data_IF_314653167678
#
_entry.id   IF_314653167678
#
_cell.length_a   1.000
_cell.length_b   1.000
_cell.length_c   1.000
_cell.angle_alpha   90.00
_cell.angle_beta   90.00
_cell.angle_gamma   90.00
#
_symmetry.space_group_name_H-M   'P 1'
#
loop_
_entity.id
_entity.type
_entity.pdbx_description
1 polymer ?
#
# COMPACT_ATOMS: atom_id res chain seq x y z
N UNK A 1 25.16 -6.24 10.91
CA UNK A 1 25.26 -5.00 10.09
C UNK A 1 24.62 -5.04 9.05
N UNK A 2 23.19 -4.27 8.81
CA UNK A 2 22.40 -4.68 7.81
C UNK A 2 21.49 -3.20 7.47
N UNK A 3 21.86 -2.76 5.74
CA UNK A 3 20.74 -2.10 5.53
C UNK A 3 19.62 -2.97 4.71
N UNK A 4 18.71 -3.33 5.64
CA UNK A 4 17.61 -4.94 5.39
C UNK A 4 16.74 -4.52 6.39
N UNK A 5 15.54 -5.09 5.28
CA UNK A 5 14.32 -5.18 5.50
C UNK A 5 13.38 -6.30 5.24
N UNK A 6 14.28 -7.24 5.49
CA UNK A 6 13.83 -9.10 4.49
C UNK A 6 12.95 -9.38 5.67
N UNK A 7 13.00 -9.49 6.50
CA UNK A 7 13.39 -10.61 7.92
C UNK A 7 11.76 -9.81 8.25
N UNK A 8 11.39 -9.11 8.23
CA UNK A 8 10.60 -7.92 8.71
C UNK A 8 9.31 -8.56 9.21
N UNK A 9 8.40 -7.82 10.01
CA UNK A 9 7.23 -7.97 10.33
C UNK A 9 5.84 -7.85 9.42
N UNK A 10 4.78 -8.13 9.61
CA UNK A 10 3.69 -7.23 8.91
C UNK A 10 3.18 -7.84 7.39
N UNK A 11 1.98 -7.79 7.34
CA UNK A 11 1.92 -8.07 5.77
C UNK A 11 2.57 -7.80 4.74
N UNK A 12 1.84 -7.89 3.08
CA UNK A 12 2.98 -7.81 1.96
C UNK A 12 2.59 -6.38 1.97
N UNK A 13 1.32 -5.12 2.06
CA UNK A 13 1.39 -4.21 2.11
C UNK A 13 2.12 -3.05 2.80
N UNK A 14 2.23 -3.60 4.07
CA UNK A 14 2.95 -2.96 5.17
C UNK A 14 4.84 -3.43 4.06
N UNK A 15 4.91 -4.22 3.46
CA UNK A 15 6.37 -3.73 3.20
C UNK A 15 6.70 -2.84 1.78
N UNK A 16 5.72 -2.22 1.24
CA UNK A 16 5.81 -1.24 0.48
C UNK A 16 5.87 0.09 1.36
N UNK A 17 5.36 0.17 2.21
CA UNK A 17 5.62 1.31 3.06
C UNK A 17 7.39 1.01 3.52
N UNK A 18 7.81 0.26 4.08
CA UNK A 18 8.74 -0.18 4.67
C UNK A 18 10.14 0.00 3.32
N UNK A 19 9.90 -0.62 2.25
CA UNK A 19 10.83 -0.63 0.59
C UNK A 19 10.72 0.48 0.70
N UNK A 20 9.78 1.51 0.53
CA UNK A 20 9.56 3.14 -0.43
C UNK A 20 10.37 3.72 0.37
N UNK A 21 10.25 3.67 2.13
CA UNK A 21 11.01 4.46 2.75
C UNK A 21 12.47 4.21 2.85
N UNK A 22 12.83 2.51 3.00
CA UNK A 22 14.39 2.51 2.17
C UNK A 22 14.81 2.56 1.22
N UNK A 23 13.97 2.83 0.11
CA UNK A 23 14.58 3.51 -1.23
C UNK A 23 14.70 4.97 -0.84
N UNK A 24 13.72 5.59 -0.31
CA UNK A 24 14.17 7.34 -0.46
C UNK A 24 15.60 7.44 0.22
N UNK A 25 15.94 6.24 1.50
CA UNK A 25 17.05 6.81 2.64
C UNK A 25 18.20 6.32 1.67
N UNK A 26 17.90 4.74 0.67
CA UNK A 26 18.67 4.36 0.50
C UNK A 26 19.67 5.18 -1.08
N UNK A 27 18.63 5.80 -1.42
CA UNK A 27 19.50 6.35 -2.80
C UNK A 27 19.64 8.09 -2.35
N UNK A 28 19.08 9.05 -1.28
CA UNK A 28 19.76 10.16 -0.39
C UNK A 28 21.20 9.34 -0.18
N UNK A 29 21.69 8.40 0.95
CA UNK A 29 22.78 8.45 1.15
C UNK A 29 23.56 7.47 0.27
N UNK A 30 23.33 7.00 -0.95
CA UNK A 30 24.00 6.07 -1.68
C UNK A 30 24.71 4.86 -0.99
N UNK A 31 23.68 3.89 0.00
CA UNK A 31 23.55 2.60 0.56
C UNK A 31 22.83 1.96 -0.44
N UNK A 32 23.52 0.55 0.32
CA UNK A 32 23.51 -0.52 -0.60
C UNK A 32 22.84 -0.99 0.58
N UNK A 33 21.25 -1.67 0.10
CA UNK A 33 19.96 -1.82 0.68
C UNK A 33 19.84 -3.52 -0.03
N UNK A 34 18.76 -4.17 0.76
CA UNK A 34 18.25 -5.10 0.44
C UNK A 34 16.74 -4.82 0.87
N UNK A 35 15.93 -5.74 -0.33
CA UNK A 35 14.40 -5.01 0.19
C UNK A 35 13.53 -5.99 0.17
N UNK A 36 12.87 -6.37 0.82
CA UNK A 36 11.50 -7.33 1.04
C UNK A 36 10.70 -7.93 0.26
N UNK A 37 10.22 -9.07 0.00
CA UNK A 37 9.33 -9.46 -0.90
C UNK A 37 9.70 -8.66 -1.92
N UNK A 38 10.73 -8.77 -2.83
CA UNK A 38 11.75 -8.27 -4.15
C UNK A 38 10.57 -8.91 -5.19
N UNK A 39 10.50 -10.05 -5.08
CA UNK A 39 10.02 -10.87 -6.18
C UNK A 39 8.47 -10.73 -6.22
N UNK A 40 7.37 -10.10 -5.63
CA UNK A 40 6.69 -9.78 -5.49
C UNK A 40 6.20 -8.21 -5.94
N UNK A 41 7.13 -7.76 -5.28
CA UNK A 41 7.60 -6.48 -5.82
C UNK A 41 7.46 -6.12 -7.93
N UNK A 42 8.27 -6.93 -8.05
CA UNK A 42 8.83 -7.45 -9.07
C UNK A 42 8.08 -7.79 -10.33
N UNK A 43 7.10 -8.57 -9.86
CA UNK A 43 5.78 -8.80 -10.40
C UNK A 43 5.26 -7.87 -10.38
N UNK A 44 4.99 -6.33 -9.60
CA UNK A 44 4.03 -5.46 -9.70
C UNK A 44 4.84 -4.67 -10.64
N UNK A 45 5.95 -4.55 -11.07
CA UNK A 45 6.64 -3.73 -12.21
C UNK A 45 6.73 -2.47 -11.08
N UNK A 46 7.68 -3.31 -9.79
CA UNK A 46 7.49 -1.98 -8.76
C UNK A 46 9.49 -2.33 -8.19
N UNK A 47 10.61 -1.37 -8.93
CA UNK A 47 11.79 -1.69 -8.62
C UNK A 47 12.21 -0.56 -7.45
N UNK A 48 12.92 -1.11 -6.74
CA UNK A 48 13.91 0.14 -5.62
C UNK A 48 15.33 0.23 -5.80
N UNK A 49 15.76 1.25 -5.42
CA UNK A 49 17.42 1.71 -5.37
C UNK A 49 18.61 0.34 -5.07
N UNK A 50 18.94 -0.25 -5.82
CA UNK A 50 19.75 -0.97 -5.46
C UNK A 50 21.36 -0.66 -5.98
N UNK A 51 21.53 0.81 -6.42
CA UNK A 51 22.59 0.94 -7.36
C UNK A 51 23.65 1.39 -5.89
N UNK A 52 23.13 1.45 -5.26
CA UNK A 52 24.64 2.40 -3.80
C UNK A 52 25.59 1.28 -3.66
N UNK A 53 26.54 2.06 -3.27
CA UNK A 53 28.07 1.71 -2.67
C UNK A 53 28.17 1.47 -1.28
N UNK A 54 27.42 2.65 -0.09
CA UNK A 54 28.34 3.15 0.47
C UNK A 54 27.68 1.68 2.00
N UNK A 55 28.71 1.09 2.56
CA UNK A 55 28.34 0.51 3.92
C UNK A 55 29.12 0.43 5.07
N UNK A 56 28.43 1.02 6.37
CA UNK A 56 29.23 1.32 7.34
C UNK A 56 29.16 0.86 8.61
N UNK A 57 29.90 0.98 9.55
CA UNK A 57 30.25 0.12 10.62
C UNK A 57 28.90 0.11 11.51
N UNK A 58 28.42 1.56 11.80
CA UNK A 58 27.47 1.85 12.47
C UNK A 58 25.99 1.45 12.06
N UNK A 59 24.94 1.03 12.36
CA UNK A 59 23.58 0.99 12.21
C UNK A 59 22.53 1.12 12.57
N UNK A 60 22.06 2.74 12.73
CA UNK A 60 20.53 2.93 13.42
C UNK A 60 19.57 2.01 13.03
N UNK A 61 19.04 1.89 13.78
CA UNK A 61 17.65 0.40 14.34
C UNK A 61 16.08 1.17 14.67
N UNK A 62 15.63 1.01 14.07
CA UNK A 62 13.86 1.84 13.90
C UNK A 62 13.02 0.35 14.08
N UNK A 63 13.31 0.59 15.92
CA UNK A 63 12.76 -0.80 16.89
C UNK A 63 11.12 -1.03 17.03
N UNK A 64 10.39 0.21 16.63
CA UNK A 64 8.79 0.64 17.28
C UNK A 64 8.28 0.54 15.75
N UNK A 65 7.12 -0.43 15.70
CA UNK A 65 6.01 -0.41 14.82
C UNK A 65 5.44 0.97 14.12
N UNK A 66 5.45 1.63 14.93
CA UNK A 66 4.75 3.05 14.64
C UNK A 66 5.79 4.20 14.91
N UNK A 67 6.87 3.74 14.86
CA UNK A 67 7.95 4.88 15.04
C UNK A 67 8.02 5.86 13.89
N UNK A 68 8.05 7.01 13.65
CA UNK A 68 8.19 7.90 12.65
C UNK A 68 9.70 8.50 12.68
N UNK A 69 10.59 8.11 13.43
CA UNK A 69 11.47 8.82 13.60
C UNK A 69 12.45 8.71 11.86
N UNK A 70 12.41 8.02 11.46
CA UNK A 70 12.75 7.05 10.35
C UNK A 70 12.48 8.60 9.22
N UNK A 71 11.51 9.76 8.99
CA UNK A 71 11.45 10.38 8.52
C UNK A 71 12.27 11.44 8.94
N UNK A 72 13.17 11.52 9.54
CA UNK A 72 13.62 12.66 9.92
C UNK A 72 14.98 12.33 8.81
N UNK A 73 14.84 11.13 8.62
CA UNK A 73 16.60 11.23 7.59
C UNK A 73 15.92 11.22 5.93
N UNK A 74 15.07 11.08 5.88
CA UNK A 74 14.29 11.22 4.60
C UNK A 74 13.92 12.81 3.99
N UNK A 75 13.50 13.82 5.07
CA UNK A 75 12.39 15.04 4.95
C UNK A 75 13.81 16.01 5.19
N UNK A 76 14.91 15.54 5.84
CA UNK A 76 16.20 16.53 5.95
C UNK A 76 16.53 17.40 4.35
N UNK A 77 16.64 18.56 4.11
CA UNK A 77 16.93 18.79 2.91
C UNK A 77 18.51 19.36 3.25
N UNK A 78 18.68 20.13 4.92
CA UNK A 78 19.75 19.92 5.26
C UNK A 78 20.09 19.38 6.66
N UNK A 79 21.27 19.27 7.31
CA UNK A 79 22.08 18.79 7.93
C UNK A 79 21.80 18.97 9.75
N UNK A 80 20.76 19.62 9.77
CA UNK A 80 20.23 20.56 11.03
C UNK A 80 20.28 19.17 12.36
N UNK A 81 20.12 18.08 12.07
CA UNK A 81 20.48 16.90 12.55
C UNK A 81 21.15 15.61 12.39
N UNK A 82 21.30 15.74 11.00
CA UNK A 82 22.67 14.53 10.41
C UNK A 82 24.13 15.31 10.52
N UNK A 83 25.13 14.90 11.16
CA UNK A 83 26.18 15.37 10.96
C UNK A 83 26.33 14.88 9.15
N UNK A 84 27.17 16.00 8.17
CA UNK A 84 27.28 15.80 7.27
C UNK A 84 28.23 14.82 6.75
N UNK A 85 28.76 13.93 8.00
CA UNK A 85 29.36 12.58 8.05
C UNK A 85 28.53 11.32 8.12
N UNK A 86 26.91 11.75 8.24
CA UNK A 86 26.28 10.24 8.60
C UNK A 86 26.36 8.89 7.95
N UNK A 87 27.61 8.49 8.54
CA UNK A 87 28.49 6.55 8.33
C UNK A 87 27.75 5.76 9.12
N UNK A 88 25.99 5.51 8.37
CA UNK A 88 25.53 4.94 9.41
C UNK A 88 24.64 4.36 8.06
N UNK A 89 24.12 2.71 8.63
CA UNK A 89 23.62 2.15 8.02
C UNK A 89 21.91 2.35 8.78
N UNK A 90 20.73 2.00 7.88
CA UNK A 90 19.73 1.74 8.73
C UNK A 90 18.78 0.34 8.37
N UNK A 91 18.22 0.33 9.79
CA UNK A 91 17.71 -1.07 9.56
C UNK A 91 16.19 -0.94 9.75
N UNK A 92 15.44 -1.15 9.42
CA UNK A 92 13.59 -0.58 9.30
C UNK A 92 12.55 -2.05 9.74
N UNK A 93 13.52 -3.03 9.57
CA UNK A 93 12.75 -4.74 9.73
C UNK A 93 11.51 -4.65 10.62
N UNK A 94 11.70 -3.88 11.85
CA UNK A 94 10.72 -3.90 13.07
C UNK A 94 9.78 -2.43 13.00
N UNK A 95 10.11 -1.41 12.07
CA UNK A 95 9.03 -0.68 11.86
C UNK A 95 8.32 -0.67 10.80
N UNK A 96 6.62 -0.63 10.31
CA UNK A 96 6.00 -0.71 9.81
C UNK A 96 6.03 0.31 8.76
N UNK A 97 6.52 1.81 9.08
CA UNK A 97 6.83 2.75 8.34
C UNK A 97 5.53 3.41 7.66
N UNK A 98 4.54 3.48 8.33
CA UNK A 98 2.89 3.60 8.36
C UNK A 98 2.59 5.16 9.41
N UNK A 99 2.77 6.15 8.77
CA UNK A 99 2.62 7.13 8.70
C UNK A 99 2.04 8.43 7.66
N UNK A 100 1.42 9.49 7.52
CA UNK A 100 0.97 9.86 6.69
C UNK A 100 1.83 10.60 5.12
N UNK A 101 2.38 10.88 5.98
CA UNK A 101 3.90 11.44 5.27
C UNK A 101 4.45 10.26 4.33
N UNK A 102 4.56 8.96 5.22
CA UNK A 102 4.84 8.34 4.49
C UNK A 102 3.75 7.79 3.13
N UNK A 103 2.83 7.27 3.48
CA UNK A 103 1.48 7.48 2.09
C UNK A 103 1.58 8.42 1.05
N UNK A 104 2.05 9.70 1.56
CA UNK A 104 2.43 10.47 0.62
C UNK A 104 3.68 10.52 -0.25
N UNK A 105 4.66 9.88 -0.05
CA UNK A 105 5.90 9.43 -0.08
C UNK A 105 5.75 8.27 -1.09
N UNK A 106 4.85 7.15 -0.70
CA UNK A 106 5.28 5.76 -1.94
C UNK A 106 3.73 6.42 -2.97
N UNK A 107 3.20 7.34 -2.63
CA UNK A 107 2.13 7.96 -3.64
C UNK A 107 2.82 8.79 -4.61
N UNK A 108 3.60 9.43 -4.42
CA UNK A 108 4.34 9.97 -5.34
C UNK A 108 5.24 9.28 -5.68
N UNK A 109 5.87 8.66 -5.38
CA UNK A 109 7.11 7.51 -5.96
C UNK A 109 6.37 6.33 -6.40
N UNK A 110 4.92 6.02 -6.65
CA UNK A 110 4.16 4.79 -7.20
C UNK A 110 3.61 6.18 -8.90
N UNK A 111 3.48 7.10 -8.40
CA UNK A 111 3.33 8.35 -9.51
C UNK A 111 3.98 8.52 -10.59
N UNK A 112 5.28 8.69 -10.00
CA UNK A 112 6.59 8.91 -10.79
C UNK A 112 5.99 8.42 -12.27
N UNK A 113 6.53 9.45 -13.43
CA UNK A 113 5.61 8.57 -14.88
C UNK A 113 6.51 7.19 -15.00
N UNK A 114 7.86 7.41 -15.14
CA UNK A 114 8.33 5.75 -15.15
C UNK A 114 7.68 4.44 -14.40
N UNK A 115 7.67 4.73 -12.92
CA UNK A 115 7.39 3.92 -12.02
C UNK A 115 6.04 3.29 -12.04
N UNK A 116 5.10 4.09 -13.09
CA UNK A 116 3.71 4.14 -12.75
C UNK A 116 3.46 3.62 -14.61
N UNK A 117 4.39 3.61 -15.04
CA UNK A 117 4.22 3.37 -16.99
C UNK A 117 4.58 1.51 -16.56
N UNK A 118 6.10 1.60 -16.02
CA UNK A 118 6.28 0.07 -15.46
C UNK A 118 5.30 -0.79 -14.51
N UNK A 119 4.39 -0.31 -13.57
CA UNK A 119 3.64 -0.70 -13.23
C UNK A 119 2.30 -1.42 -13.73
N UNK A 120 1.49 -0.46 -14.44
CA UNK A 120 0.97 -0.74 -15.63
C UNK A 120 1.84 -1.78 -16.90
N UNK A 121 2.47 -1.62 -16.88
CA UNK A 121 3.30 -2.67 -18.16
C UNK A 121 3.39 -3.88 -17.84
N UNK A 122 3.71 -4.44 -16.25
CA UNK A 122 3.68 -4.94 -15.39
C UNK A 122 2.15 -6.04 -15.31
N UNK A 123 1.12 -4.89 -15.31
CA UNK A 123 -0.12 -5.35 -14.88
C UNK A 123 -0.35 -6.27 -16.03
N UNK A 124 -0.95 -7.71 -15.54
CA UNK A 124 -1.62 -8.85 -16.38
C UNK A 124 -3.10 -8.47 -17.00
N UNK A 125 -3.43 -7.60 -16.57
CA UNK A 125 -4.89 -7.35 -16.98
C UNK A 125 -4.80 -5.47 -17.53
N UNK A 126 -3.75 -5.30 -18.01
CA UNK A 126 -3.14 -3.59 -18.18
C UNK A 126 -4.46 -3.69 -19.38
N UNK A 127 -5.09 -4.32 -20.27
CA UNK A 127 -5.94 -3.96 -21.41
C UNK A 127 -6.98 -3.48 -20.32
N UNK A 128 -7.39 -3.99 -19.31
CA UNK A 128 -8.66 -3.37 -18.55
C UNK A 128 -8.40 -1.79 -18.18
N UNK A 129 -7.17 -1.34 -17.99
CA UNK A 129 -6.94 -0.02 -17.67
C UNK A 129 -7.56 1.41 -18.45
N UNK A 130 -8.73 1.61 -18.13
CA UNK A 130 -9.71 3.16 -18.78
C UNK A 130 -10.42 2.33 -19.70
N UNK A 131 -10.80 1.14 -19.37
CA UNK A 131 -11.51 0.22 -20.27
C UNK A 131 -12.74 -0.84 -20.06
N UNK A 132 -13.26 -0.42 -18.62
CA UNK A 132 -14.32 -1.63 -18.25
C UNK A 132 -15.27 -0.26 -17.38
N UNK A 133 -16.22 -0.77 -16.70
CA UNK A 133 -17.06 0.13 -15.53
C UNK A 133 -17.26 -0.47 -14.25
N UNK A 134 -16.20 -1.59 -14.26
CA UNK A 134 -16.66 -2.83 -13.33
C UNK A 134 -16.10 -1.42 -12.13
N UNK A 135 -16.65 -2.60 -10.93
CA UNK A 135 -16.35 -2.38 -9.12
C UNK A 135 -15.68 -3.36 -9.01
N UNK A 136 -14.95 -2.98 -8.04
CA UNK A 136 -13.60 -3.87 -6.98
C UNK A 136 -13.87 -4.12 -5.65
N UNK A 137 -14.49 -4.56 -4.81
CA UNK A 137 -14.74 -4.37 -3.40
C UNK A 137 -13.71 -5.49 -2.52
N UNK A 138 -12.51 -4.77 -1.72
CA UNK A 138 -11.74 -5.40 -0.81
C UNK A 138 -12.44 -5.21 0.42
N UNK A 139 -12.67 -6.15 0.72
CA UNK A 139 -13.50 -6.53 2.39
C UNK A 139 -11.73 -7.06 3.24
N UNK A 140 -12.03 -6.74 4.58
CA UNK A 140 -10.94 -7.24 5.54
C UNK A 140 -11.18 -7.66 7.08
N UNK A 141 -11.37 -9.51 7.29
CA UNK A 141 -11.70 -9.28 8.37
C UNK A 141 -10.64 -10.13 9.07
N UNK A 142 -10.16 -11.40 8.81
CA UNK A 142 -9.21 -11.96 9.69
C UNK A 142 -8.91 -11.12 10.94
N UNK A 143 -7.59 -10.71 11.27
CA UNK A 143 -6.83 -10.20 12.73
C UNK A 143 -7.24 -8.89 13.03
N UNK A 144 -8.08 -8.40 11.75
CA UNK A 144 -8.44 -7.24 11.91
C UNK A 144 -10.44 -6.68 12.13
N UNK A 145 -11.10 -7.49 12.11
CA UNK A 145 -12.49 -7.81 11.72
C UNK A 145 -13.26 -6.89 12.72
N UNK A 146 -12.57 -6.68 13.77
CA UNK A 146 -12.89 -5.14 14.53
C UNK A 146 -12.88 -3.79 14.01
N UNK A 147 -11.75 -3.41 12.92
CA UNK A 147 -11.85 -2.47 12.20
C UNK A 147 -12.40 -2.85 10.77
N UNK A 148 -12.73 -3.78 10.72
CA UNK A 148 -13.85 -3.73 9.42
C UNK A 148 -15.18 -2.59 9.35
N UNK A 149 -15.50 -1.86 8.57
CA UNK A 149 -16.48 -0.94 8.38
C UNK A 149 -17.86 -1.77 8.23
N UNK A 150 -18.89 -0.68 9.11
CA UNK A 150 -20.07 -1.87 9.45
C UNK A 150 -20.66 -2.21 7.55
N UNK A 151 -21.12 -3.11 7.63
CA UNK A 151 -21.59 -3.54 5.76
C UNK A 151 -22.92 -2.55 5.56
N UNK A 152 -23.13 -1.35 5.93
CA UNK A 152 -23.90 -0.11 5.54
C UNK A 152 -23.41 0.68 4.93
N UNK A 153 -21.68 0.56 5.48
CA UNK A 153 -20.87 1.46 4.49
C UNK A 153 -20.33 0.57 2.97
N UNK A 154 -20.36 -0.16 2.81
CA UNK A 154 -20.46 -1.07 1.82
C UNK A 154 -21.82 -0.76 0.75
N UNK A 155 -22.68 -1.46 1.24
CA UNK A 155 -24.44 -0.69 1.08
C UNK A 155 -23.78 0.19 0.63
N UNK A 156 -23.74 1.91 0.93
CA UNK A 156 -23.83 2.79 0.68
C UNK A 156 -23.10 3.14 -0.60
N UNK A 157 -21.94 2.76 -0.16
CA UNK A 157 -20.80 2.78 -1.67
C UNK A 157 -21.32 2.47 -3.02
N UNK A 158 -21.43 0.75 -2.52
CA UNK A 158 -22.00 0.24 -4.05
C UNK A 158 -23.68 0.72 -4.56
N UNK A 159 -24.78 1.50 -3.72
CA UNK A 159 -25.85 1.34 -4.07
C UNK A 159 -25.44 3.06 -4.80
N UNK A 160 -23.87 4.03 -4.67
CA UNK A 160 -24.14 5.02 -5.08
C UNK A 160 -23.22 4.89 -6.40
N UNK A 161 -23.15 3.64 -6.63
CA UNK A 161 -22.44 3.67 -8.21
C UNK A 161 -23.29 3.03 -8.84
N UNK A 162 -22.70 3.51 -10.53
CA UNK A 162 -23.29 2.53 -11.80
C UNK A 162 -22.21 1.66 -12.19
N UNK A 163 -22.40 0.45 -12.18
CA UNK A 163 -21.31 -0.47 -12.85
C UNK A 163 -21.85 -1.56 -13.58
N UNK A 164 -21.13 -2.13 -14.54
CA UNK A 164 -21.29 -3.43 -15.41
C UNK A 164 -21.31 -4.55 -14.40
N UNK A 165 -19.65 -4.69 -13.87
CA UNK A 165 -20.02 -5.96 -13.41
C UNK A 165 -19.16 -5.85 -11.80
N UNK A 166 -19.59 -6.77 -11.05
CA UNK A 166 -18.61 -6.50 -9.56
C UNK A 166 -17.71 -7.57 -8.69
N UNK A 167 -16.92 -7.23 -8.26
CA UNK A 167 -15.81 -7.86 -8.10
C UNK A 167 -15.34 -7.92 -6.27
N UNK A 168 -15.30 -8.98 -5.52
CA UNK A 168 -14.87 -9.22 -4.05
C UNK A 168 -13.52 -10.20 -3.83
N UNK A 169 -12.70 -9.41 -3.04
CA UNK A 169 -11.64 -10.45 -2.50
C UNK A 169 -12.05 -9.84 -1.12
N UNK A 170 -11.30 -10.82 -0.41
CA UNK A 170 -11.37 -11.12 1.62
C UNK A 170 -10.32 -11.90 1.84
N UNK A 171 -9.80 -12.21 2.88
CA UNK A 171 -8.73 -12.83 3.51
C UNK A 171 -9.92 -13.90 4.66
N UNK A 172 -11.20 -13.53 4.34
CA UNK A 172 -11.98 -14.26 5.34
C UNK A 172 -13.38 -14.52 3.81
N UNK A 173 -13.21 -14.48 2.84
CA UNK A 173 -14.27 -14.26 1.59
C UNK A 173 -15.56 -15.27 1.78
N UNK A 174 -15.43 -16.20 2.65
CA UNK A 174 -16.66 -17.49 3.50
C UNK A 174 -17.62 -16.68 4.68
N UNK A 175 -16.83 -16.30 4.94
CA UNK A 175 -17.78 -15.23 6.11
C UNK A 175 -19.12 -14.92 5.66
N UNK A 176 -19.86 -14.91 6.17
CA UNK A 176 -21.10 -14.08 6.04
C UNK A 176 -21.57 -12.62 5.43
N UNK A 177 -20.10 -12.03 6.12
CA UNK A 177 -20.21 -10.75 5.88
C UNK A 177 -20.03 -10.31 3.94
N UNK A 178 -19.14 -11.24 3.91
CA UNK A 178 -19.08 -11.21 2.60
C UNK A 178 -20.14 -11.79 1.65
N UNK A 179 -20.42 -13.37 2.28
CA UNK A 179 -22.07 -13.62 1.45
C UNK A 179 -23.03 -12.88 1.40
N UNK A 180 -23.12 -11.57 1.85
CA UNK A 180 -24.06 -10.85 2.47
C UNK A 180 -23.58 -10.04 1.01
N UNK A 181 -22.61 -9.40 1.20
CA UNK A 181 -22.84 -8.65 0.05
C UNK A 181 -22.21 -9.25 -1.40
N UNK A 182 -21.71 -10.34 -1.14
CA UNK A 182 -21.88 -11.14 -2.69
C UNK A 182 -23.63 -11.16 -3.50
N UNK A 183 -24.27 -11.89 -2.40
CA UNK A 183 -25.42 -12.36 -2.94
C UNK A 183 -26.48 -10.98 -3.33
N UNK A 184 -25.80 -9.98 -2.63
CA UNK A 184 -26.88 -8.98 -3.16
C UNK A 184 -26.48 -7.79 -4.18
N UNK A 185 -24.98 -8.05 -4.50
CA UNK A 185 -24.75 -7.04 -6.07
C UNK A 185 -24.01 -7.91 -6.50
N UNK A 186 -24.23 -9.24 -6.75
CA UNK A 186 -23.91 -10.23 -7.38
C UNK A 186 -22.71 -10.35 -7.84
N UNK A 187 -21.43 -10.22 -7.07
CA UNK A 187 -20.40 -10.15 -6.77
C UNK A 187 -19.46 -11.65 -7.09
N UNK A 188 -18.46 -11.48 -8.08
CA UNK A 188 -18.03 -12.39 -8.48
C UNK A 188 -16.28 -12.66 -7.86
N UNK A 189 -16.25 -13.51 -7.02
CA UNK A 189 -14.73 -13.74 -6.08
C UNK A 189 -13.46 -13.47 -6.74
N UNK A 190 -12.75 -13.08 -6.30
CA UNK A 190 -11.17 -12.97 -6.70
C UNK A 190 -10.43 -13.26 -5.54
N UNK A 191 -10.11 -14.67 -5.89
CA UNK A 191 -9.25 -15.24 -4.96
C UNK A 191 -7.89 -15.79 -5.72
N UNK A 192 -7.16 -14.76 -5.14
CA UNK A 192 -5.51 -14.74 -5.90
C UNK A 192 -4.29 -14.38 -5.07
N UNK A 193 -3.18 -14.38 -5.23
CA UNK A 193 -2.31 -13.81 -4.84
C UNK A 193 -2.23 -12.24 -4.62
N UNK A 194 -1.75 -12.02 -3.54
CA UNK A 194 -1.43 -10.51 -2.88
C UNK A 194 -1.15 -9.72 -4.29
N UNK A 195 0.12 -9.94 -4.83
CA UNK A 195 0.41 -9.35 -6.20
C UNK A 195 -0.80 -9.26 -7.11
N UNK A 196 -1.16 -10.41 -7.44
CA UNK A 196 -2.31 -10.75 -8.40
C UNK A 196 -3.68 -9.91 -8.12
N UNK A 197 -4.09 -9.67 -6.81
CA UNK A 197 -5.43 -8.99 -6.43
C UNK A 197 -5.09 -7.78 -6.55
N UNK A 198 -4.29 -7.05 -6.37
CA UNK A 198 -3.80 -5.80 -6.48
C UNK A 198 -4.02 -5.53 -7.88
N UNK A 199 -3.36 -5.72 -8.54
CA UNK A 199 -3.38 -5.95 -10.30
C UNK A 199 -4.71 -6.01 -10.68
N UNK A 200 -5.45 -6.65 -10.39
CA UNK A 200 -6.45 -6.88 -11.01
C UNK A 200 -7.56 -5.61 -10.21
N UNK A 201 -7.80 -5.62 -8.89
CA UNK A 201 -8.67 -4.37 -8.09
C UNK A 201 -7.84 -3.42 -8.39
N UNK A 202 -6.93 -2.94 -8.91
CA UNK A 202 -6.50 -1.76 -9.71
C UNK A 202 -6.73 -1.15 -10.98
N UNK A 203 -7.47 -2.37 -11.78
CA UNK A 203 -7.63 -2.10 -13.00
C UNK A 203 -9.43 -1.54 -13.10
N UNK A 204 -9.70 -1.74 -11.78
CA UNK A 204 -11.56 -1.28 -12.14
C UNK A 204 -11.86 0.29 -11.89
N UNK A 205 -12.87 0.46 -12.61
CA UNK A 205 -13.17 1.55 -12.80
C UNK A 205 -13.60 2.15 -11.65
N UNK A 206 -14.15 1.73 -10.68
CA UNK A 206 -14.50 1.55 -8.99
C UNK A 206 -14.07 0.95 -7.91
N UNK A 207 -13.38 1.76 -7.08
CA UNK A 207 -12.88 0.36 -5.97
C UNK A 207 -13.13 1.04 -4.71
N UNK A 208 -14.22 -0.27 -3.90
CA UNK A 208 -14.50 0.27 -2.57
C UNK A 208 -13.80 -0.69 -1.79
N UNK A 209 -13.06 0.28 -0.89
CA UNK A 209 -11.87 0.07 -0.18
C UNK A 209 -12.53 -0.79 1.41
N UNK A 210 -11.74 -1.32 2.43
CA UNK A 210 -11.81 -1.57 4.07
C UNK A 210 -10.23 -0.54 4.01
N UNK A 211 -10.49 -0.54 5.63
CA UNK A 211 -9.62 0.62 6.41
C UNK A 211 -8.16 0.10 6.01
N UNK A 212 -8.09 -1.35 5.59
CA UNK A 212 -6.79 -2.23 5.98
C UNK A 212 -5.39 -1.23 5.09
N UNK A 213 -4.28 -1.34 5.22
CA UNK A 213 -3.17 -0.99 4.02
C UNK A 213 -2.98 -1.78 3.06
N UNK A 214 -3.48 -3.31 3.01
CA UNK A 214 -4.20 -3.67 1.93
C UNK A 214 -4.86 -3.29 0.86
N UNK A 215 -6.05 -2.87 1.42
CA UNK A 215 -7.24 -2.03 0.83
C UNK A 215 -7.03 -0.65 0.45
N UNK A 216 -5.59 -0.01 1.02
CA UNK A 216 -5.25 1.62 0.45
C UNK A 216 -3.72 1.25 -0.52
N UNK A 217 -3.29 -0.34 -0.47
CA UNK A 217 -2.22 -0.06 -1.53
C UNK A 217 -2.96 -0.50 -3.24
N UNK A 218 -4.81 -1.46 -2.94
CA UNK A 218 -5.17 -1.56 -4.18
C UNK A 218 -5.65 0.13 -4.52
N UNK A 219 -5.67 0.82 -3.88
CA UNK A 219 -6.88 2.26 -4.24
C UNK A 219 -4.76 3.09 -4.66
N UNK A 220 -3.82 3.53 -4.19
CA UNK A 220 -2.93 3.87 -4.25
C UNK A 220 -2.75 3.62 -5.98
N UNK A 221 -2.69 2.20 -6.33
CA UNK A 221 -2.23 1.95 -7.50
C UNK A 221 -3.62 1.80 -8.86
N UNK A 222 -4.69 1.96 -8.15
CA UNK A 222 -6.00 2.16 -9.21
C UNK A 222 -6.09 3.59 -9.73
N UNK A 223 -4.76 3.72 -10.74
CA UNK A 223 -4.40 5.20 -10.98
C UNK A 223 -5.09 5.63 -12.12
N UNK A 224 -6.50 4.88 -12.67
CA UNK A 224 -7.45 5.31 -13.07
C UNK A 224 -8.66 5.07 -12.26
N UNK A 225 -8.95 5.07 -11.70
CA UNK A 225 -10.16 4.22 -10.46
C UNK A 225 -10.34 5.43 -9.78
N UNK A 226 -12.22 5.33 -9.33
CA UNK A 226 -12.52 6.24 -8.25
C UNK A 226 -12.40 5.31 -7.33
N UNK A 227 -11.71 5.83 -6.19
CA UNK A 227 -11.60 5.50 -4.81
C UNK A 227 -12.53 5.61 -3.72
N UNK A 228 -13.43 5.02 -3.02
CA UNK A 228 -14.20 5.24 -2.23
C UNK A 228 -13.57 4.22 -0.71
N UNK A 229 -13.44 4.88 0.42
CA UNK A 229 -12.79 4.28 1.89
C UNK A 229 -14.09 4.91 2.49
N UNK A 230 -13.57 4.15 3.93
CA UNK A 230 -14.33 4.14 4.77
C UNK A 230 -13.25 5.68 6.09
N UNK A 231 -14.21 6.45 6.30
CA UNK A 231 -13.38 7.40 7.09
C UNK A 231 -13.94 6.42 8.73
N UNK A 232 -12.33 6.24 9.10
CA UNK A 232 -12.53 5.85 10.45
C UNK A 232 -11.23 6.11 11.10
N UNK A 233 -11.32 5.71 12.28
CA UNK A 233 -10.08 6.12 12.81
C UNK A 233 -8.91 4.68 13.04
N UNK A 234 -8.20 4.44 12.72
CA UNK A 234 -7.46 3.25 12.93
C UNK A 234 -6.47 3.43 13.78
N UNK A 235 -6.04 2.27 14.85
CA UNK A 235 -5.14 2.41 15.23
C UNK A 235 -3.43 2.33 14.79
N UNK A 236 -3.29 1.09 14.17
CA UNK A 236 -1.86 0.79 13.78
C UNK A 236 -1.10 1.46 12.39
N UNK A 237 -2.23 2.27 12.04
CA UNK A 237 -1.35 3.10 10.76
C UNK A 237 -1.94 4.77 10.84
N UNK A 238 -2.69 4.97 11.65
CA UNK A 238 -3.80 6.71 11.76
C UNK A 238 -3.87 7.05 10.38
N UNK A 239 -3.73 8.00 10.38
CA UNK A 239 -4.71 8.34 8.77
C UNK A 239 -3.84 8.48 7.47
N UNK A 240 -3.82 6.81 7.04
CA UNK A 240 -3.04 6.60 5.27
C UNK A 240 -3.96 7.63 4.19
N UNK A 241 -5.26 7.34 4.48
CA UNK A 241 -6.36 7.89 3.50
C UNK A 241 -6.56 9.14 3.24
N UNK A 242 -5.63 10.25 2.66
CA UNK A 242 -5.13 11.16 2.93
C UNK A 242 -5.60 11.99 1.55
N UNK A 243 -5.74 11.07 0.81
CA UNK A 243 -5.77 11.39 -0.90
C UNK A 243 -7.40 12.62 -1.33
N UNK A 244 -7.38 13.89 -1.29
CA UNK A 244 -8.41 14.71 -1.63
C UNK A 244 -9.56 14.25 -2.65
N UNK A 245 -8.43 13.29 -3.30
CA UNK A 245 -9.11 12.98 -5.12
C UNK A 245 -10.22 11.63 -4.46
N UNK A 246 -10.03 10.95 -3.52
CA UNK A 246 -10.66 10.22 -3.06
C UNK A 246 -11.95 10.30 -2.39
N UNK A 247 -12.82 9.57 -2.22
CA UNK A 247 -14.14 9.61 -1.87
C UNK A 247 -14.76 9.01 -0.27
N UNK A 248 -14.06 9.57 0.59
CA UNK A 248 -14.30 9.18 2.19
C UNK A 248 -15.91 9.23 2.77
N UNK A 249 -16.07 8.16 2.83
CA UNK A 249 -17.59 7.75 3.59
C UNK A 249 -17.76 7.21 4.95
N UNK A 250 -18.25 8.10 6.11
CA UNK A 250 -18.28 8.28 7.24
C UNK A 250 -19.20 7.19 8.23
N UNK A 251 -18.50 5.77 8.48
CA UNK A 251 -18.91 4.73 9.42
C UNK A 251 -19.23 5.29 10.47
#
# INVERSE_FOLDING_TARGET
>A
MSNDNRNSRGRFANQLFRNVSSHLIAKKYNLKFQYGQQDDFDKLGISFFTAGQNFFDNTIYFEDEFNSEYLKYILSDEPMYLPENLKSNFNLTNSHCQHPESARFVHSFLNDPDTKQSIIGHNKYKDRYNNNNDVFVHVRLDDASQYCPPIEYFEHALDSLQFTNGYISSDSIDDEFCKKLINKYNLQVVKEDAPTTIQFGSTCNHVVLSGGTFSWMIGVMGFHSDITFPIQKIRWHGDIFIFEDWKGIKC
#
